data_IF_037196165888
#
_entry.id   IF_037196165888
#
_cell.length_a   1.000
_cell.length_b   1.000
_cell.length_c   1.000
_cell.angle_alpha   90.00
_cell.angle_beta   90.00
_cell.angle_gamma   90.00
#
_symmetry.space_group_name_H-M   'P 1'
#
loop_
_entity.id
_entity.type
_entity.pdbx_description
1 polymer ?
#
# COMPACT_ATOMS: atom_id res chain seq x y z
N UNK A 1 15.01 -13.32 11.54
CA UNK A 1 13.52 -13.07 11.66
C UNK A 1 12.80 -13.69 9.81
N UNK A 2 12.31 -14.96 9.61
CA UNK A 2 12.14 -14.98 8.37
C UNK A 2 10.87 -14.40 8.02
N UNK A 3 10.60 -13.64 6.80
CA UNK A 3 9.66 -12.94 6.92
C UNK A 3 8.36 -14.03 6.39
N UNK A 4 7.12 -13.59 6.67
CA UNK A 4 6.43 -14.56 5.82
C UNK A 4 6.36 -14.70 4.19
N UNK A 5 5.76 -15.52 3.45
CA UNK A 5 5.54 -15.51 2.18
C UNK A 5 4.74 -14.22 1.97
N UNK A 6 5.24 -13.93 0.59
CA UNK A 6 4.42 -12.94 -0.32
C UNK A 6 3.23 -12.81 -0.50
N UNK A 7 2.49 -11.95 -0.38
CA UNK A 7 0.96 -11.89 -0.64
C UNK A 7 -0.08 -10.70 -0.86
N UNK A 8 -1.34 -11.08 -1.89
CA UNK A 8 -2.07 -10.09 -2.39
C UNK A 8 -2.54 -9.23 -0.76
N UNK A 9 -2.77 -7.76 -1.13
CA UNK A 9 -3.09 -7.05 -0.13
C UNK A 9 -4.40 -5.96 -1.08
N UNK A 10 -5.38 -5.18 -0.15
CA UNK A 10 -6.06 -4.15 -0.31
C UNK A 10 -6.02 -3.24 0.64
N UNK A 11 -5.62 -1.98 0.25
CA UNK A 11 -5.34 -0.59 1.15
C UNK A 11 -6.76 0.06 1.08
N UNK A 12 -7.54 0.62 2.10
CA UNK A 12 -8.12 2.13 1.81
C UNK A 12 -7.48 3.15 1.07
N UNK A 13 -8.40 3.63 0.06
CA UNK A 13 -8.61 4.43 -0.89
C UNK A 13 -7.69 5.81 0.24
N UNK A 14 -8.41 5.80 1.04
CA UNK A 14 -8.19 7.28 2.50
C UNK A 14 -7.16 7.27 2.27
N UNK A 15 -6.46 6.15 2.65
CA UNK A 15 -5.05 6.09 3.01
C UNK A 15 -3.57 6.30 1.89
N UNK A 16 -4.52 6.20 0.62
CA UNK A 16 -3.60 6.52 -0.87
C UNK A 16 -4.00 7.88 -0.90
N UNK A 17 -5.53 8.61 -0.93
CA UNK A 17 -4.83 10.20 -1.07
C UNK A 17 -4.57 10.78 0.39
N UNK A 18 -4.00 10.59 1.39
CA UNK A 18 -3.54 11.05 2.56
C UNK A 18 -1.94 10.94 1.89
N UNK A 19 -1.60 10.01 1.52
CA UNK A 19 -0.08 9.56 1.15
C UNK A 19 0.05 10.69 -0.38
N UNK A 20 -0.49 10.60 -1.74
CA UNK A 20 -0.91 11.29 -2.40
C UNK A 20 -0.87 12.78 -2.21
N UNK A 21 -1.30 13.40 -1.21
CA UNK A 21 -1.90 14.79 -0.95
C UNK A 21 -0.56 15.00 -0.06
N UNK A 22 -0.05 14.37 0.79
CA UNK A 22 1.01 14.76 1.06
C UNK A 22 2.28 14.75 0.16
N UNK A 23 2.62 14.03 -0.62
CA UNK A 23 3.75 14.06 -1.83
C UNK A 23 3.31 14.92 -2.58
N UNK A 24 2.49 15.68 -2.76
CA UNK A 24 2.29 16.34 -3.80
C UNK A 24 2.24 17.60 -3.52
N UNK A 25 2.07 18.13 -2.04
CA UNK A 25 2.51 19.08 -1.29
C UNK A 25 3.82 19.31 -1.34
N UNK A 26 4.48 18.68 -0.80
CA UNK A 26 6.43 18.73 -0.77
C UNK A 26 6.68 19.04 -2.04
N UNK A 27 5.94 18.20 -3.45
CA UNK A 27 6.80 18.02 -4.58
C UNK A 27 5.98 18.60 -6.04
N UNK A 28 4.64 18.83 -5.25
CA UNK A 28 3.83 19.32 -6.86
C UNK A 28 3.39 18.49 -7.38
N UNK A 29 3.62 17.43 -7.10
CA UNK A 29 2.86 16.10 -7.81
C UNK A 29 3.14 14.87 -7.03
N UNK A 30 2.49 13.43 -7.17
CA UNK A 30 2.74 12.42 -6.72
C UNK A 30 2.75 11.48 -7.13
N UNK A 31 3.94 10.38 -7.06
CA UNK A 31 4.46 8.68 -7.63
C UNK A 31 3.39 7.74 -6.78
N UNK A 32 2.86 7.89 -5.68
CA UNK A 32 1.88 6.99 -4.94
C UNK A 32 0.84 6.85 -6.44
N UNK A 33 0.62 5.37 -6.42
CA UNK A 33 -0.24 5.05 -7.49
C UNK A 33 -1.92 4.87 -7.36
N UNK A 34 -2.90 6.00 -8.15
CA UNK A 34 -4.03 5.06 -7.70
C UNK A 34 -4.35 4.03 -7.58
N UNK A 35 -4.97 3.70 -7.05
CA UNK A 35 -5.68 2.23 -6.49
C UNK A 35 -7.01 1.76 -6.97
N UNK A 36 -7.78 2.86 -7.26
CA UNK A 36 -9.11 2.80 -7.44
C UNK A 36 -9.46 3.52 -9.01
N UNK A 37 -9.92 2.87 -10.22
CA UNK A 37 -9.97 3.62 -11.12
C UNK A 37 -11.78 3.93 -11.96
N UNK A 38 -12.50 3.55 -11.13
CA UNK A 38 -14.23 3.60 -11.06
C UNK A 38 -14.68 2.25 -11.52
N UNK A 39 -16.09 2.57 -11.46
CA UNK A 39 -16.91 0.91 -11.85
C UNK A 39 -16.18 -0.13 -12.15
N UNK A 40 -15.65 0.52 -13.83
CA UNK A 40 -15.29 0.11 -14.61
C UNK A 40 -13.95 -0.98 -14.67
N UNK A 41 -13.09 -0.86 -13.85
CA UNK A 41 -12.15 -1.55 -13.37
C UNK A 41 -12.19 -1.94 -12.37
N UNK A 42 -11.07 -3.47 -12.09
CA UNK A 42 -11.23 -4.18 -10.91
C UNK A 42 -10.05 -3.57 -10.26
N UNK A 43 -10.22 -3.03 -8.99
CA UNK A 43 -9.71 -2.54 -7.86
C UNK A 43 -8.23 -3.10 -7.56
N UNK A 44 -7.38 -1.94 -8.08
CA UNK A 44 -5.57 -2.65 -7.33
C UNK A 44 -5.76 -2.97 -6.23
N UNK A 45 -4.69 -3.97 -6.23
CA UNK A 45 -4.17 -4.70 -5.17
C UNK A 45 -2.98 -4.48 -5.12
N UNK A 46 -2.22 -4.64 -4.05
CA UNK A 46 -0.64 -4.83 -3.56
C UNK A 46 -0.35 -5.78 -3.01
N UNK A 47 1.52 -6.43 -3.45
CA UNK A 47 1.96 -7.09 -3.29
C UNK A 47 2.89 -7.07 -2.09
N UNK A 48 2.84 -7.87 -1.25
CA UNK A 48 3.70 -7.72 0.27
C UNK A 48 3.84 -8.55 1.33
N UNK A 49 4.66 -8.56 2.46
CA UNK A 49 5.82 -7.27 2.39
C UNK A 49 7.03 -7.37 1.72
N UNK A 50 7.33 -6.54 1.02
CA UNK A 50 8.58 -6.56 0.15
C UNK A 50 9.58 -6.22 0.66
N UNK A 51 9.28 -5.65 1.48
CA UNK A 51 10.93 -4.24 2.61
C UNK A 51 9.99 -4.17 4.31
N UNK A 52 11.07 -4.25 5.12
CA UNK A 52 10.83 -3.83 6.49
C UNK A 52 11.96 -2.77 6.74
N UNK A 53 11.55 -1.63 6.88
CA UNK A 53 12.58 -0.27 7.29
C UNK A 53 12.18 0.20 8.47
N UNK A 54 13.15 0.47 9.65
CA UNK A 54 12.18 1.42 10.66
C UNK A 54 11.26 1.41 11.02
N UNK A 55 10.44 -0.31 11.28
CA UNK A 55 9.25 -0.70 11.92
C UNK A 55 7.99 -0.01 10.31
N UNK A 56 8.44 0.16 9.13
CA UNK A 56 7.67 0.58 8.61
C UNK A 56 7.98 -0.62 7.29
N UNK A 57 6.13 -1.21 6.74
CA UNK A 57 6.33 -2.36 6.16
C UNK A 57 5.87 -1.81 4.55
N UNK A 58 6.58 -2.42 3.44
CA UNK A 58 6.47 -1.57 2.47
C UNK A 58 5.52 -2.74 1.18
N UNK A 59 4.86 -2.10 0.67
CA UNK A 59 4.20 -3.23 -0.09
C UNK A 59 4.54 -2.38 -2.10
N UNK A 60 4.31 -2.86 -2.86
CA UNK A 60 4.16 -2.88 -3.97
C UNK A 60 3.20 -3.17 -5.20
N UNK A 61 3.21 -2.05 -5.95
CA UNK A 61 1.51 -2.33 -6.68
C UNK A 61 1.84 -3.58 -7.83
N UNK A 62 0.60 -3.95 -8.08
CA UNK A 62 0.90 -4.89 -9.26
C UNK A 62 0.49 -4.49 -9.99
N UNK A 63 0.80 -4.35 -11.51
CA UNK A 63 0.44 -3.84 -12.48
C UNK A 63 0.28 -4.61 -14.46
N UNK A 64 -0.44 -4.15 -15.07
CA UNK A 64 -0.40 -5.42 -16.54
C UNK A 64 0.59 -4.69 -17.40
N UNK A 65 1.29 -3.80 -16.75
CA UNK A 65 2.79 -2.96 -17.65
C UNK A 65 3.93 -4.42 -17.91
N UNK A 66 3.88 -4.76 -18.71
CA UNK A 66 4.61 -5.96 -18.99
C UNK A 66 6.16 -5.31 -20.35
N UNK A 67 6.17 -4.15 -19.69
CA UNK A 67 7.23 -3.64 -20.27
C UNK A 67 8.56 -4.20 -19.26
N UNK A 68 10.18 -4.57 -19.49
CA UNK A 68 11.16 -4.41 -18.15
C UNK A 68 11.69 -3.21 -17.99
N UNK A 69 11.78 -2.98 -17.00
CA UNK A 69 12.51 -1.53 -16.67
C UNK A 69 13.32 -2.42 -15.52
N UNK A 70 14.56 -1.21 -15.15
CA UNK A 70 15.53 -1.74 -13.91
C UNK A 70 14.70 -2.15 -13.24
N UNK A 71 13.77 -1.04 -12.58
CA UNK A 71 12.84 -0.88 -11.02
C UNK A 71 11.56 -2.01 -11.22
N UNK A 72 11.41 -3.01 -12.11
CA UNK A 72 10.48 -3.79 -12.29
C UNK A 72 10.68 -5.10 -12.06
N UNK A 73 9.88 -6.24 -11.59
CA UNK A 73 9.87 -7.05 -11.57
C UNK A 73 9.11 -8.05 -13.01
N UNK A 74 9.27 -8.56 -13.82
CA UNK A 74 7.94 -9.20 -14.72
C UNK A 74 7.35 -10.54 -14.17
N UNK A 75 6.30 -10.46 -14.14
CA UNK A 75 5.25 -11.74 -13.85
C UNK A 75 5.27 -12.61 -15.36
N UNK A 76 5.54 -13.52 -14.44
CA UNK A 76 5.41 -14.29 -16.41
C UNK A 76 4.06 -15.80 -15.83
N UNK A 77 3.13 -16.17 -17.23
CA UNK A 77 2.44 -17.41 -16.69
C UNK A 77 3.12 -18.26 -17.14
N UNK A 78 2.80 -19.73 -17.02
CA UNK A 78 3.41 -21.13 -17.33
C UNK A 78 3.76 -21.34 -18.48
N UNK A 79 3.75 -20.55 -19.23
CA UNK A 79 4.30 -20.67 -21.01
C UNK A 79 5.18 -19.65 -21.05
N UNK A 80 5.82 -18.59 -20.02
CA UNK A 80 6.88 -17.49 -20.30
C UNK A 80 6.17 -16.61 -20.19
N UNK A 81 5.08 -16.29 -20.85
CA UNK A 81 4.59 -15.05 -21.34
C UNK A 81 4.68 -13.84 -19.95
N UNK A 82 4.89 -12.49 -20.46
CA UNK A 82 4.85 -11.77 -19.40
C UNK A 82 3.19 -11.47 -19.25
N UNK A 83 2.70 -11.66 -18.25
CA UNK A 83 1.67 -11.22 -17.96
C UNK A 83 1.38 -9.80 -17.21
N UNK A 84 2.13 -9.44 -16.30
CA UNK A 84 1.99 -8.13 -15.44
C UNK A 84 3.15 -7.69 -14.82
N UNK A 85 3.56 -6.83 -14.02
CA UNK A 85 5.11 -6.31 -13.28
C UNK A 85 4.66 -6.13 -11.81
N UNK A 86 5.22 -6.07 -10.69
CA UNK A 86 5.62 -5.32 -9.91
C UNK A 86 6.38 -4.31 -10.01
N UNK A 87 6.02 -2.53 -9.82
CA UNK A 87 6.77 -1.96 -10.01
C UNK A 87 7.76 -1.13 -8.58
N UNK A 88 8.60 -1.28 -8.46
CA UNK A 88 9.22 -0.88 -6.96
C UNK A 88 9.74 0.98 -7.08
N UNK A 89 9.69 1.09 -8.63
CA UNK A 89 9.56 2.45 -8.15
C UNK A 89 8.38 3.62 -7.43
N UNK A 90 7.08 2.64 -7.51
CA UNK A 90 6.00 3.35 -7.13
C UNK A 90 5.58 2.37 -5.87
N UNK A 91 6.44 1.43 -5.28
CA UNK A 91 6.34 0.80 -3.64
C UNK A 91 5.95 2.00 -2.63
N UNK A 92 5.28 1.68 -1.92
CA UNK A 92 4.53 2.66 -0.52
C UNK A 92 4.74 2.11 0.63
N UNK A 93 4.88 2.69 1.76
CA UNK A 93 5.03 2.14 2.93
C UNK A 93 3.24 1.70 3.49
N UNK A 94 2.76 1.30 4.52
CA UNK A 94 1.20 0.82 4.73
C UNK A 94 1.33 0.40 6.00
N UNK A 95 0.26 0.96 7.38
CA UNK A 95 -0.13 0.07 8.49
C UNK A 95 -0.35 -0.82 8.72
N UNK A 96 0.26 -2.30 8.95
CA UNK A 96 -0.48 -3.15 8.83
C UNK A 96 -2.00 -2.68 9.39
N UNK A 97 -2.69 -2.69 10.46
CA UNK A 97 -3.70 -2.31 10.97
C UNK A 97 -4.70 -2.03 10.37
N UNK A 98 -4.32 -1.66 8.95
CA UNK A 98 -5.28 -0.93 8.04
C UNK A 98 -5.50 -1.68 6.94
N UNK A 99 -4.61 -2.76 6.12
CA UNK A 99 -4.24 -3.47 5.40
C UNK A 99 -5.24 -4.74 5.59
N UNK A 100 -6.18 -5.27 4.08
CA UNK A 100 -6.60 -6.28 4.27
C UNK A 100 -5.76 -7.26 3.31
N UNK A 101 -5.59 -8.65 3.30
CA UNK A 101 -5.63 -9.29 2.44
C UNK A 101 -6.70 -9.69 1.40
N UNK A 102 -6.22 -10.15 0.18
CA UNK A 102 -7.34 -10.00 -0.69
C UNK A 102 -7.07 -11.34 -1.01
N UNK A 103 -8.55 -11.53 -0.82
CA UNK A 103 -9.10 -13.10 -1.01
C UNK A 103 -9.26 -13.41 -2.73
N UNK A 104 -8.32 -14.41 -2.76
CA UNK A 104 -8.62 -14.64 -4.15
C UNK A 104 -9.62 -15.83 -4.63
N UNK A 105 -9.73 -16.73 -3.54
CA UNK A 105 -10.86 -17.56 -3.78
C UNK A 105 -12.30 -17.67 -3.68
N UNK A 106 -12.61 -16.01 -3.38
CA UNK A 106 -14.14 -15.40 -3.73
C UNK A 106 -14.12 -14.98 -4.66
N UNK A 107 -13.22 -14.68 -5.86
CA UNK A 107 -13.14 -13.62 -6.56
C UNK A 107 -14.10 -14.09 -7.89
N UNK A 108 -15.54 -13.78 -7.61
CA UNK A 108 -16.31 -14.32 -9.11
C UNK A 108 -16.20 -14.57 -10.42
N UNK A 109 -14.91 -13.51 -10.84
CA UNK A 109 -14.70 -13.81 -12.03
C UNK A 109 -13.70 -14.85 -11.96
N UNK A 110 -14.23 -16.14 -12.87
CA UNK A 110 -13.63 -17.33 -13.02
C UNK A 110 -11.97 -17.38 -13.49
N UNK A 111 -11.87 -16.38 -14.87
CA UNK A 111 -10.72 -15.99 -15.28
C UNK A 111 -9.78 -15.35 -14.25
N UNK A 112 -10.03 -14.33 -13.74
CA UNK A 112 -9.30 -12.78 -13.21
C UNK A 112 -9.00 -14.18 -11.55
N UNK A 113 -9.56 -14.99 -11.37
CA UNK A 113 -9.34 -15.95 -10.01
C UNK A 113 -8.00 -16.26 -10.34
N UNK A 114 -8.34 -17.33 -11.60
CA UNK A 114 -6.76 -17.80 -11.95
C UNK A 114 -6.14 -17.22 -12.77
N UNK A 115 -5.97 -16.04 -12.94
CA UNK A 115 -4.77 -15.38 -12.83
C UNK A 115 -4.38 -14.08 -11.82
N UNK A 116 -4.90 -14.33 -10.96
CA UNK A 116 -4.40 -13.74 -9.51
C UNK A 116 -3.95 -14.62 -8.88
N UNK A 117 -4.13 -16.11 -8.93
CA UNK A 117 -3.88 -17.08 -8.32
C UNK A 117 -2.43 -17.60 -8.85
N UNK A 118 -2.49 -17.27 -10.09
CA UNK A 118 -0.75 -17.94 -11.35
C UNK A 118 -0.04 -16.85 -10.93
N UNK A 119 -0.58 -15.36 -11.10
CA UNK A 119 0.49 -14.10 -10.31
C UNK A 119 1.26 -14.15 -8.64
N UNK A 120 0.20 -14.30 -7.88
CA UNK A 120 0.88 -15.21 -6.52
C UNK A 120 1.40 -16.02 -6.26
N UNK A 121 1.47 -17.53 -6.79
CA UNK A 121 2.17 -18.23 -6.95
C UNK A 121 3.62 -17.57 -7.49
N UNK A 122 3.43 -17.34 -8.75
CA UNK A 122 4.91 -16.49 -9.23
C UNK A 122 5.52 -15.78 -8.31
N UNK A 123 4.96 -14.83 -7.43
CA UNK A 123 5.49 -13.91 -6.44
C UNK A 123 6.12 -14.78 -5.60
N UNK A 124 4.86 -15.34 -4.84
CA UNK A 124 5.82 -16.87 -4.17
C UNK A 124 7.34 -17.31 -4.08
N UNK A 125 7.62 -18.16 -5.73
CA UNK A 125 8.20 -18.92 -5.72
C UNK A 125 9.25 -18.16 -6.50
N UNK A 126 9.74 -16.75 -6.51
CA UNK A 126 10.69 -15.72 -6.27
C UNK A 126 10.57 -14.75 -5.49
N UNK A 127 10.04 -14.75 -4.48
CA UNK A 127 9.84 -13.88 -3.72
C UNK A 127 11.61 -13.02 -2.69
N UNK A 128 12.38 -13.93 -2.58
CA UNK A 128 13.58 -13.61 -2.48
C UNK A 128 14.18 -12.29 -3.65
N UNK A 129 14.01 -13.01 -4.95
CA UNK A 129 14.83 -12.18 -5.53
C UNK A 129 13.69 -10.76 -6.08
N UNK A 130 12.15 -10.32 -5.44
CA UNK A 130 11.51 -9.34 -4.85
C UNK A 130 11.70 -8.42 -4.22
N UNK A 131 12.20 -9.34 -3.20
CA UNK A 131 12.52 -8.31 -1.94
C UNK A 131 13.88 -7.46 -2.51
N UNK A 132 14.96 -8.73 -2.86
CA UNK A 132 16.25 -8.07 -3.27
C UNK A 132 16.11 -6.63 -4.20
N UNK A 133 15.55 -6.43 -4.70
CA UNK A 133 14.96 -5.66 -6.09
C UNK A 133 13.81 -4.12 -5.37
N UNK A 134 13.40 -4.77 -4.23
CA UNK A 134 12.90 -4.06 -3.34
C UNK A 134 13.80 -2.92 -2.87
N UNK A 135 14.88 -3.99 -2.13
CA UNK A 135 15.33 -3.32 -1.33
C UNK A 135 16.45 -1.81 -1.85
N UNK A 136 17.14 -2.91 -2.92
CA UNK A 136 18.13 -1.99 -4.09
C UNK A 136 17.55 -0.87 -5.03
N UNK A 137 15.72 -1.06 -5.36
CA UNK A 137 15.67 0.00 -5.61
C UNK A 137 14.86 1.22 -4.35
N UNK A 138 14.87 1.04 -3.05
CA UNK A 138 14.94 2.10 -2.25
C UNK A 138 16.32 2.56 -2.22
N UNK A 139 17.37 1.94 -1.81
CA UNK A 139 18.38 2.53 -2.03
C UNK A 139 19.28 3.71 -2.60
N UNK A 140 18.66 2.72 -4.19
CA UNK A 140 19.36 3.95 -5.04
C UNK A 140 18.88 5.19 -5.08
N UNK A 141 17.19 5.13 -4.42
CA UNK A 141 16.45 6.14 -4.47
C UNK A 141 16.69 7.09 -3.19
N UNK A 142 16.98 6.61 -2.34
CA UNK A 142 17.48 7.14 -0.71
C UNK A 142 18.66 7.96 -1.43
N UNK A 143 19.74 7.13 -1.91
CA UNK A 143 21.12 7.94 -2.13
C UNK A 143 21.08 8.67 -3.49
N UNK A 144 19.75 9.09 -4.03
CA UNK A 144 20.00 10.04 -5.12
C UNK A 144 20.48 9.82 -6.46
N UNK A 145 20.47 8.02 -6.33
CA UNK A 145 21.75 7.97 -7.31
C UNK A 145 21.50 8.56 -9.00
N UNK A 146 20.08 8.98 -9.40
CA UNK A 146 20.07 9.26 -10.39
C UNK A 146 18.60 10.56 -10.60
N UNK A 147 19.32 11.25 -11.04
CA UNK A 147 17.68 12.52 -10.95
C UNK A 147 16.51 11.84 -11.52
N UNK A 148 16.50 11.08 -12.64
CA UNK A 148 15.63 10.23 -13.61
C UNK A 148 14.96 9.18 -12.28
N UNK A 149 16.00 8.94 -11.50
CA UNK A 149 15.03 7.86 -11.24
C UNK A 149 14.10 8.27 -10.17
N UNK A 150 14.89 9.24 -9.20
CA UNK A 150 14.17 9.92 -8.13
C UNK A 150 12.60 10.73 -8.59
N UNK A 151 12.69 11.23 -9.81
CA UNK A 151 11.37 11.74 -10.23
C UNK A 151 10.67 11.13 -10.67
N UNK A 152 10.73 10.11 -10.84
CA UNK A 152 10.23 8.85 -11.30
C UNK A 152 9.52 7.34 -10.08
N UNK A 153 10.40 7.93 -8.98
CA UNK A 153 10.04 7.24 -7.60
C UNK A 153 8.88 7.96 -6.68
N UNK A 154 8.62 7.38 -5.73
CA UNK A 154 7.45 7.72 -4.90
C UNK A 154 8.86 7.95 -3.40
N UNK A 155 8.73 9.37 -3.03
CA UNK A 155 9.26 10.03 -1.90
C UNK A 155 9.37 9.60 -0.32
N UNK A 156 10.28 8.20 -1.04
CA UNK A 156 10.12 7.21 0.26
C UNK A 156 10.46 7.68 1.83
N UNK A 157 11.47 9.13 1.90
CA UNK A 157 11.60 9.23 2.79
C UNK A 157 10.32 9.97 3.61
N UNK A 158 9.48 10.49 2.71
CA UNK A 158 8.45 11.22 2.74
C UNK A 158 7.37 10.73 3.46
N UNK A 159 7.13 9.37 2.48
CA UNK A 159 5.95 8.82 2.84
C UNK A 159 6.39 8.03 4.34
N UNK A 160 7.39 7.40 4.45
CA UNK A 160 8.05 6.62 5.92
C UNK A 160 7.33 7.35 6.81
N UNK A 161 7.84 8.61 6.88
CA UNK A 161 7.17 10.03 7.76
C UNK A 161 5.93 9.79 7.93
N UNK A 162 5.38 10.09 6.84
CA UNK A 162 3.49 9.94 7.32
C UNK A 162 2.98 8.59 7.53
N UNK A 163 3.43 7.48 7.01
CA UNK A 163 3.28 6.05 7.68
C UNK A 163 3.06 5.98 9.21
N UNK A 164 4.30 6.78 9.79
CA UNK A 164 4.52 6.86 10.95
C UNK A 164 3.38 7.45 11.93
N UNK A 165 3.43 8.91 11.27
CA UNK A 165 2.08 9.65 11.49
C UNK A 165 1.17 9.08 11.52
N UNK A 166 0.66 8.13 10.82
CA UNK A 166 -1.17 7.60 10.71
C UNK A 166 -0.99 6.55 11.42
N UNK A 167 0.04 6.02 11.86
CA UNK A 167 -0.15 5.18 12.81
C UNK A 167 0.01 5.33 14.00
N UNK A 168 0.67 6.46 14.67
CA UNK A 168 0.18 7.41 15.65
C UNK A 168 -1.18 7.60 15.71
N UNK A 169 -1.95 8.19 14.72
CA UNK A 169 -3.35 8.56 14.69
C UNK A 169 -4.48 7.37 15.11
N UNK A 170 -3.60 6.73 14.33
CA UNK A 170 -5.00 5.40 14.44
C UNK A 170 -4.78 4.81 15.51
N UNK A 171 -3.54 4.86 16.76
CA UNK A 171 -3.53 4.44 17.75
C UNK A 171 -4.24 5.38 18.72
N UNK A 172 -4.00 6.47 18.91
CA UNK A 172 -4.91 7.47 19.46
C UNK A 172 -6.35 7.52 19.31
N UNK A 173 -6.94 6.91 18.12
CA UNK A 173 -8.59 6.99 17.72
C UNK A 173 -9.12 6.01 18.30
N UNK A 174 -8.19 5.07 18.91
CA UNK A 174 -9.00 3.48 19.23
C UNK A 174 -8.72 3.40 20.18
N UNK A 175 -8.34 4.36 21.52
CA UNK A 175 -8.87 4.45 22.79
C UNK A 175 -9.43 4.63 23.80
N UNK A 176 -10.52 3.33 24.16
CA UNK A 176 -11.73 3.71 24.43
C UNK A 176 -11.90 5.12 26.09
N UNK A 177 -13.12 5.21 25.49
CA UNK A 177 -13.37 6.42 25.90
C UNK A 177 -13.31 6.21 27.75
N UNK A 178 -12.67 6.78 28.35
CA UNK A 178 -12.61 6.76 29.89
C UNK A 178 -13.99 7.22 30.22
N UNK A 179 -14.48 6.63 31.22
CA UNK A 179 -16.39 6.88 32.17
C UNK A 179 -15.78 8.29 32.21
N UNK A 180 -15.28 9.15 32.42
CA UNK A 180 -14.85 10.70 32.63
C UNK A 180 -14.91 11.53 31.71
N UNK A 181 -15.57 11.16 31.14
CA UNK A 181 -15.86 12.22 29.48
C UNK A 181 -17.03 12.53 29.51
N UNK A 182 -17.91 11.72 29.59
CA UNK A 182 -19.88 11.71 29.77
C UNK A 182 -19.72 13.42 30.14
N UNK A 183 -20.05 14.00 29.01
CA UNK A 183 -20.42 15.96 30.13
C UNK A 183 -22.06 15.54 30.52
N UNK A 184 -22.10 16.58 31.39
CA UNK A 184 -23.46 16.45 32.52
C UNK A 184 -24.56 16.49 31.46
N UNK A 185 -25.44 15.64 31.67
CA UNK A 185 -26.87 15.51 31.15
C UNK A 185 -27.12 17.27 31.29
N UNK A 186 -27.70 18.10 30.28
CA UNK A 186 -28.67 19.49 30.99
C UNK A 186 -29.57 18.80 31.49
N UNK A 187 -29.88 19.23 32.89
CA UNK A 187 -31.43 19.14 33.70
C UNK A 187 -32.15 20.42 32.85
N UNK A 188 -33.11 19.99 32.63
CA UNK A 188 -34.04 20.88 31.66
C UNK A 188 -35.07 21.00 33.02
N UNK A 189 -34.85 22.66 33.86
CA UNK A 189 -35.83 22.74 34.55
C UNK A 189 -36.80 23.51 33.88
N UNK A 190 -37.98 22.27 33.63
CA UNK A 190 -39.36 23.49 33.07
C UNK A 190 -40.34 23.62 34.25
N UNK A 191 -39.89 25.35 34.96
CA UNK A 191 -40.41 25.84 35.43
C UNK A 191 -42.05 25.93 35.02
N UNK A 192 -42.66 25.81 34.94
CA UNK A 192 -44.06 25.90 35.32
C UNK A 192 -44.51 27.09 35.74
N UNK A 193 -45.01 28.16 34.99
CA UNK A 193 -45.50 29.21 35.72
C UNK A 193 -47.00 29.15 35.93
N UNK A 194 -47.53 29.73 36.84
CA UNK A 194 -49.11 29.79 37.23
C UNK A 194 -50.26 30.37 36.35
#
# INVERSE_FOLDING_TARGET
MHLKDLDFYIVPNSYITYLQKAESIKRGFTRVPNMDYGKNHKPKFICGIVLKINDVSYFVPVSSYKFKKPDNFLICDKNGNTISSLRFNYMFPVPLEIIKQRRIDIEPDLKYRALLAQELKYCKDNQDTIRNLAKRTHKRVMLAKSPTLVKNSCDFSLLEQKCQEYSIQLSQTQQPILPNQIPPVPTNEFTQGI
#
